data_IF_835639915879
#
_entry.id   IF_835639915879
#
_cell.length_a   1.000
_cell.length_b   1.000
_cell.length_c   1.000
_cell.angle_alpha   90.00
_cell.angle_beta   90.00
_cell.angle_gamma   90.00
#
_symmetry.space_group_name_H-M   'P 1'
#
loop_
_entity.id
_entity.type
_entity.pdbx_description
1 polymer ?
#
# COMPACT_ATOMS: atom_id res chain seq x y z
N UNK A 1 11.40 -1.72 -3.50
CA UNK A 1 11.83 -0.15 -2.53
C UNK A 1 11.91 -0.95 -1.20
N UNK A 2 12.24 -0.58 0.06
CA UNK A 2 11.64 -0.39 1.25
C UNK A 2 12.40 0.35 1.99
N UNK A 3 12.91 1.07 2.31
CA UNK A 3 13.95 1.67 3.54
C UNK A 3 13.68 1.75 4.55
N UNK A 4 12.13 1.33 5.00
CA UNK A 4 11.27 0.94 6.51
C UNK A 4 10.63 2.37 5.82
N UNK A 5 10.50 3.17 5.04
CA UNK A 5 9.76 4.75 4.78
C UNK A 5 8.55 4.83 4.60
N UNK A 6 7.21 5.23 5.95
CA UNK A 6 5.97 5.35 5.53
C UNK A 6 5.71 5.71 4.35
N UNK A 7 4.34 5.67 3.85
CA UNK A 7 4.21 5.90 2.83
C UNK A 7 2.78 6.47 2.66
N UNK A 8 2.51 7.59 1.83
CA UNK A 8 1.24 8.04 1.69
C UNK A 8 1.00 7.98 0.11
N UNK A 9 -0.51 6.96 -0.28
CA UNK A 9 -1.04 6.70 -1.76
C UNK A 9 -2.55 7.07 -1.24
N UNK A 10 -3.21 6.61 -2.89
CA UNK A 10 -4.85 6.97 -2.70
C UNK A 10 -5.13 5.19 -2.93
N UNK A 11 -6.61 5.13 -2.56
CA UNK A 11 -7.37 3.65 -3.01
C UNK A 11 -7.38 3.50 -4.33
N UNK A 12 -7.17 4.72 -5.24
CA UNK A 12 -7.10 4.50 -6.80
C UNK A 12 -5.56 3.81 -7.33
N UNK A 13 -4.63 3.74 -6.38
CA UNK A 13 -3.55 2.98 -6.86
C UNK A 13 -3.58 1.53 -6.78
N UNK A 14 -2.96 1.20 -7.41
CA UNK A 14 -2.69 -0.72 -7.38
C UNK A 14 -2.51 -1.20 -6.29
N UNK A 15 -1.19 -0.22 -5.51
CA UNK A 15 -0.12 -0.86 -4.26
C UNK A 15 -1.50 -0.33 -2.78
N UNK A 16 -1.77 0.72 -3.43
CA UNK A 16 -2.93 1.29 -2.35
C UNK A 16 -3.86 0.14 -2.04
N UNK A 17 -4.94 -0.54 -2.95
CA UNK A 17 -6.24 -1.35 -3.07
C UNK A 17 -5.24 -2.83 -2.69
N UNK A 18 -4.10 -2.88 -3.30
CA UNK A 18 -3.45 -4.43 -2.53
C UNK A 18 -3.06 -4.33 -1.16
N UNK A 19 -2.97 -3.15 -0.63
CA UNK A 19 -2.60 -3.31 1.27
C UNK A 19 -4.04 -3.19 1.82
N UNK A 20 -4.67 -2.45 1.65
CA UNK A 20 -5.66 -2.26 2.10
C UNK A 20 -7.23 -2.12 1.32
N UNK A 21 -8.56 -2.58 1.73
CA UNK A 21 -9.74 -2.42 0.50
C UNK A 21 -10.36 -1.08 1.32
N UNK A 22 -9.81 -0.41 2.71
CA UNK A 22 -10.39 0.92 3.14
C UNK A 22 -9.16 1.99 3.10
N UNK A 23 -9.53 3.45 3.49
CA UNK A 23 -8.76 4.19 3.65
C UNK A 23 -8.13 4.39 5.02
N UNK A 24 -6.55 4.36 5.04
CA UNK A 24 -6.03 4.13 6.40
C UNK A 24 -5.24 5.42 6.83
N UNK A 25 -4.67 5.44 8.20
CA UNK A 25 -3.61 6.46 8.30
C UNK A 25 -2.41 6.00 8.40
N UNK A 26 -1.55 6.93 8.27
CA UNK A 26 -0.25 6.90 8.12
C UNK A 26 0.55 5.97 9.28
N UNK A 27 -0.11 5.71 10.53
CA UNK A 27 -0.12 4.78 11.54
C UNK A 27 0.53 3.49 11.08
N UNK A 28 -0.44 2.93 10.30
CA UNK A 28 0.27 1.94 9.80
C UNK A 28 1.28 1.85 8.80
N UNK A 29 1.84 2.31 8.54
CA UNK A 29 2.75 2.70 7.80
C UNK A 29 2.56 2.85 6.45
N UNK A 30 1.42 2.58 5.98
CA UNK A 30 1.02 3.03 4.35
C UNK A 30 -0.08 3.77 4.64
N UNK A 31 -0.43 5.01 4.29
CA UNK A 31 -1.77 5.73 4.26
C UNK A 31 -2.52 6.10 3.32
N UNK A 32 -3.41 5.56 3.11
CA UNK A 32 -4.07 5.54 2.07
C UNK A 32 -5.54 6.25 2.45
N UNK A 33 -5.12 7.34 1.30
CA UNK A 33 -6.23 8.55 1.40
C UNK A 33 -7.62 8.37 -0.25
N UNK A 34 -8.62 8.35 0.51
CA UNK A 34 -9.93 8.29 -0.57
C UNK A 34 -9.39 9.12 -1.74
N UNK A 35 -9.56 8.69 -2.91
CA UNK A 35 -9.44 10.13 -3.88
C UNK A 35 -10.92 9.31 -5.03
N UNK A 36 -11.62 10.33 -5.20
CA UNK A 36 -12.64 10.52 -6.36
C UNK A 36 -11.77 11.13 -7.50
N UNK A 37 -12.84 11.43 -8.69
CA UNK A 37 -12.65 12.76 -9.67
C UNK A 37 -13.43 14.44 -8.95
N UNK A 38 -13.79 13.89 -7.70
CA UNK A 38 -14.51 15.30 -7.51
C UNK A 38 -13.91 16.08 -6.11
N UNK A 39 -13.34 15.65 -5.04
CA UNK A 39 -12.84 15.31 -3.77
C UNK A 39 -11.20 15.92 -3.83
N UNK A 40 -10.76 16.58 -4.67
CA UNK A 40 -9.05 17.35 -5.03
C UNK A 40 -8.29 17.98 -3.36
N UNK A 41 -9.71 18.97 -3.26
CA UNK A 41 -9.51 19.44 -1.76
C UNK A 41 -9.55 18.49 -0.53
N UNK A 42 -10.12 17.51 -0.38
CA UNK A 42 -10.45 16.99 0.49
C UNK A 42 -9.21 15.66 1.00
N UNK A 43 -8.60 15.10 -0.54
CA UNK A 43 -7.34 14.80 -0.69
C UNK A 43 -6.21 15.52 -0.26
N UNK A 44 -6.20 16.80 -0.97
CA UNK A 44 -4.92 17.59 -0.18
C UNK A 44 -5.10 17.51 0.89
N UNK A 45 -6.39 18.11 1.56
CA UNK A 45 -5.87 18.60 2.98
C UNK A 45 -5.80 17.05 4.11
N UNK A 46 -6.77 15.95 3.41
CA UNK A 46 -5.95 14.36 4.45
C UNK A 46 -4.56 14.30 4.55
N UNK A 47 -3.94 14.77 2.88
CA UNK A 47 -2.16 14.37 2.92
C UNK A 47 -1.71 15.57 3.89
N UNK A 48 -2.13 16.38 3.99
CA UNK A 48 -1.68 17.82 4.86
C UNK A 48 -1.80 17.14 6.28
N UNK A 49 -3.17 16.93 6.50
CA UNK A 49 -3.17 16.60 7.77
C UNK A 49 -2.02 15.00 8.64
N UNK A 50 -2.02 13.74 7.68
CA UNK A 50 -1.41 12.85 7.48
C UNK A 50 0.21 13.20 7.66
N UNK A 51 0.73 14.15 6.66
CA UNK A 51 2.25 14.68 7.12
C UNK A 51 2.23 15.32 8.40
N UNK A 52 1.48 16.17 8.76
CA UNK A 52 1.28 16.83 9.87
C UNK A 52 1.10 15.91 11.24
N UNK A 53 -0.04 14.68 11.32
CA UNK A 53 0.41 13.92 12.24
C UNK A 53 1.96 13.31 12.39
N UNK A 54 2.43 12.79 11.16
CA UNK A 54 3.30 11.87 11.49
C UNK A 54 4.71 13.17 12.29
N UNK A 55 4.79 14.49 11.46
CA UNK A 55 5.92 14.98 12.19
C UNK A 55 5.73 15.74 13.64
N UNK A 56 4.51 15.47 13.82
CA UNK A 56 4.10 15.69 15.43
C UNK A 56 4.45 14.50 16.08
N UNK A 57 4.84 12.68 15.64
CA UNK A 57 4.89 12.01 16.58
C UNK A 57 6.22 11.60 16.94
N UNK A 58 6.38 11.45 18.53
CA UNK A 58 7.91 10.78 19.00
C UNK A 58 8.05 9.80 18.07
N UNK A 59 9.49 9.47 18.58
CA UNK A 59 10.72 8.95 17.64
C UNK A 59 10.48 7.56 18.03
N UNK A 60 9.52 6.84 19.54
CA UNK A 60 9.01 6.05 19.75
C UNK A 60 7.48 5.09 18.62
N UNK A 61 7.15 6.34 18.33
CA UNK A 61 5.68 5.91 17.21
C UNK A 61 6.30 6.12 15.84
N UNK A 62 7.56 6.74 15.29
CA UNK A 62 8.11 6.89 13.94
C UNK A 62 8.89 5.13 13.95
N UNK A 63 9.60 5.33 14.81
CA UNK A 63 9.59 3.41 14.54
C UNK A 63 8.75 2.83 14.82
N UNK A 64 7.46 2.72 15.40
CA UNK A 64 6.60 1.54 15.00
C UNK A 64 5.92 1.85 14.02
N UNK A 65 5.80 2.89 13.12
CA UNK A 65 5.17 3.17 11.73
C UNK A 65 6.41 2.50 11.03
N UNK A 66 7.25 2.59 10.86
CA UNK A 66 8.19 2.34 9.96
C UNK A 66 8.49 0.59 10.36
N UNK A 67 8.49 0.12 11.58
CA UNK A 67 8.14 -1.19 11.33
C UNK A 67 7.08 -1.71 11.02
N UNK A 68 5.72 -1.15 10.87
CA UNK A 68 4.61 -1.61 10.31
C UNK A 68 5.24 -1.15 8.48
N UNK A 69 5.66 -0.22 8.31
CA UNK A 69 5.99 0.01 6.64
C UNK A 69 6.94 -1.39 6.40
N UNK A 70 7.60 -1.86 7.02
CA UNK A 70 9.01 -3.00 6.66
C UNK A 70 8.23 -4.09 6.42
N UNK A 71 6.70 -4.18 7.36
CA UNK A 71 6.03 -5.54 7.52
C UNK A 71 5.36 -5.80 5.89
N UNK A 72 4.67 -4.66 5.79
CA UNK A 72 3.79 -4.10 3.98
C UNK A 72 5.04 -4.65 3.46
N UNK A 73 6.20 -4.22 3.29
CA UNK A 73 7.41 -4.45 2.12
C UNK A 73 7.93 -5.58 2.50
N UNK A 74 7.95 -7.02 3.11
CA UNK A 74 8.12 -8.05 3.40
C UNK A 74 7.15 -8.75 2.58
N UNK A 75 5.88 -8.49 2.72
CA UNK A 75 4.13 -8.87 2.01
C UNK A 75 4.87 -8.41 0.48
N UNK A 76 5.52 -7.84 0.39
CA UNK A 76 5.89 -7.02 -1.43
C UNK A 76 7.15 -8.08 -1.85
N UNK A 77 7.51 -8.98 -1.54
CA UNK A 77 8.80 -9.58 -1.98
C UNK A 77 8.29 -10.37 -2.91
N UNK A 78 9.15 -10.27 -4.03
CA UNK A 78 8.86 -11.34 -5.57
C UNK A 78 8.22 -12.78 -4.64
N UNK A 79 8.87 -13.76 -4.05
CA UNK A 79 8.83 -14.90 -3.40
C UNK A 79 7.26 -15.17 -3.41
N UNK A 80 6.67 -14.05 -2.53
CA UNK A 80 5.31 -14.01 -2.49
C UNK A 80 4.68 -14.39 -3.82
N UNK A 81 4.74 -13.38 -4.55
CA UNK A 81 4.19 -12.78 -5.97
C UNK A 81 4.03 -13.90 -7.28
N UNK A 82 4.98 -13.95 -6.98
CA UNK A 82 5.70 -15.73 -8.12
C UNK A 82 4.49 -16.50 -8.91
N UNK A 83 3.81 -17.04 -7.26
CA UNK A 83 2.83 -17.52 -7.16
C UNK A 83 1.77 -17.18 -8.27
N UNK A 84 1.23 -16.02 -8.47
CA UNK A 84 0.40 -15.65 -9.63
C UNK A 84 0.83 -15.44 -11.28
N UNK A 85 2.09 -15.60 -11.05
CA UNK A 85 2.59 -15.82 -12.34
C UNK A 85 2.29 -16.93 -13.03
N UNK A 86 2.73 -17.88 -11.80
CA UNK A 86 2.70 -19.59 -12.37
C UNK A 86 1.37 -19.98 -12.27
N UNK A 87 0.09 -19.46 -11.64
CA UNK A 87 -0.98 -19.94 -11.82
C UNK A 87 -1.75 -19.05 -13.61
N UNK A 88 -1.42 -17.92 -13.61
CA UNK A 88 -1.36 -17.39 -14.76
C UNK A 88 -1.01 -18.64 -16.00
N UNK A 89 0.41 -19.01 -16.24
CA UNK A 89 0.97 -19.94 -16.64
C UNK A 89 0.05 -21.17 -16.83
N UNK A 90 -0.60 -21.67 -16.10
CA UNK A 90 -1.12 -23.05 -15.77
C UNK A 90 -2.49 -22.55 -16.52
N UNK A 91 -2.73 -21.86 -16.42
CA UNK A 91 -4.40 -20.84 -17.16
C UNK A 91 -4.53 -20.70 -18.57
N UNK A 92 -3.00 -20.25 -19.24
CA UNK A 92 -2.24 -19.86 -20.02
C UNK A 92 -2.17 -21.35 -21.16
N UNK A 93 -1.86 -22.22 -20.24
CA UNK A 93 -0.99 -24.09 -21.23
C UNK A 93 -2.39 -24.44 -20.94
N UNK A 94 -3.44 -24.84 -20.14
CA UNK A 94 -4.66 -25.07 -20.03
C UNK A 94 -5.71 -24.74 -21.27
N UNK A 95 -6.12 -23.91 -21.62
CA UNK A 95 -6.51 -23.05 -22.84
C UNK A 95 -5.76 -23.24 -24.04
N UNK A 96 -4.67 -23.51 -24.14
CA UNK A 96 -4.09 -23.84 -25.07
C UNK A 96 -3.92 -25.70 -25.41
N UNK A 97 -4.07 -26.49 -24.33
CA UNK A 97 -4.28 -27.74 -24.82
C UNK A 97 -5.90 -28.67 -24.74
N UNK A 98 -6.65 -27.98 -25.06
CA UNK A 98 -7.77 -28.20 -24.68
C UNK A 98 -8.91 -28.23 -23.76
N UNK A 99 -9.25 -27.50 -22.64
CA UNK A 99 -10.76 -27.68 -22.22
C UNK A 99 -11.15 -26.53 -22.38
#
# INVERSE_FOLDING_TARGET
MAFQVPTITTDLSGFGEWVSESPQGIETGVGIVHRSDYNAYEVATQIAQMIRQFALCKTSEIKAIRKNAALIAEKALWKHFIKHYEQAYEVALGRREGR
#
